data_IF_346386941487
#
_entry.id   IF_346386941487
#
_cell.length_a   1.000
_cell.length_b   1.000
_cell.length_c   1.000
_cell.angle_alpha   90.00
_cell.angle_beta   90.00
_cell.angle_gamma   90.00
#
_symmetry.space_group_name_H-M   'P 1'
#
loop_
_entity.id
_entity.type
_entity.pdbx_description
1 polymer ?
#
# COMPACT_ATOMS: atom_id res chain seq x y z
N UNK A 1 -22.58 56.11 28.90
CA UNK A 1 -21.66 54.87 29.72
C UNK A 1 -22.48 53.72 28.56
N UNK A 2 -21.15 53.48 27.44
CA UNK A 2 -21.75 52.52 26.13
C UNK A 2 -21.52 51.67 26.15
N UNK A 3 -22.79 50.37 25.76
CA UNK A 3 -22.48 49.21 25.99
C UNK A 3 -21.55 48.24 24.72
N UNK A 4 -20.82 49.05 24.45
CA UNK A 4 -20.19 48.65 23.56
C UNK A 4 -18.66 48.12 23.36
N UNK A 5 -18.69 47.90 24.91
CA UNK A 5 -17.49 47.09 25.31
C UNK A 5 -17.81 45.22 25.29
N UNK A 6 -18.30 44.35 25.25
CA UNK A 6 -18.94 43.39 25.18
C UNK A 6 -18.41 42.46 23.76
N UNK A 7 -17.32 42.92 23.00
CA UNK A 7 -16.53 42.06 21.89
C UNK A 7 -15.28 42.14 22.10
N UNK A 8 -15.17 40.84 23.32
CA UNK A 8 -13.88 40.40 23.54
C UNK A 8 -14.15 39.10 24.69
N UNK A 9 -13.72 38.22 23.83
CA UNK A 9 -14.03 36.59 24.35
C UNK A 9 -15.42 35.92 23.85
N UNK A 10 -14.95 36.09 22.34
CA UNK A 10 -15.22 34.48 22.11
C UNK A 10 -14.61 33.96 21.02
N UNK A 11 -12.62 33.73 21.65
CA UNK A 11 -11.76 32.87 20.94
C UNK A 11 -12.60 31.30 21.50
N UNK A 12 -13.09 30.65 20.60
CA UNK A 12 -13.66 29.42 20.25
C UNK A 12 -12.08 28.76 19.98
N UNK A 13 -12.10 28.33 21.47
CA UNK A 13 -10.90 27.07 21.39
C UNK A 13 -11.89 25.90 20.09
N UNK A 14 -11.66 25.63 19.45
CA UNK A 14 -11.37 24.66 18.47
C UNK A 14 -10.54 23.65 19.24
N UNK A 15 -11.81 22.44 19.84
CA UNK A 15 -10.57 21.76 20.02
C UNK A 15 -10.01 21.14 19.08
N UNK A 16 -8.70 21.44 19.49
CA UNK A 16 -7.49 20.70 18.05
C UNK A 16 -8.10 19.17 18.61
N UNK A 17 -9.52 18.60 17.81
CA UNK A 17 -9.81 17.26 17.90
C UNK A 17 -8.82 16.04 17.33
N UNK A 18 -8.16 15.57 18.07
CA UNK A 18 -7.15 14.91 17.70
C UNK A 18 -8.29 14.24 16.81
N UNK A 19 -7.79 13.93 16.17
CA UNK A 19 -8.21 12.24 15.09
C UNK A 19 -8.66 11.49 16.27
N UNK A 20 -10.04 11.05 15.63
CA UNK A 20 -11.22 10.00 16.23
C UNK A 20 -10.10 8.91 16.52
N UNK A 21 -10.06 8.38 17.03
CA UNK A 21 -8.80 6.85 17.74
C UNK A 21 -9.87 5.62 16.82
N UNK A 22 -10.80 6.07 16.23
CA UNK A 22 -12.08 4.59 15.55
C UNK A 22 -11.21 4.93 14.20
N UNK A 23 -10.05 5.64 13.90
CA UNK A 23 -10.10 4.84 12.66
C UNK A 23 -9.17 3.94 12.37
N UNK A 24 -10.22 2.70 12.18
CA UNK A 24 -9.25 1.65 12.13
C UNK A 24 -8.13 1.60 11.31
N UNK A 25 -7.58 2.15 11.29
CA UNK A 25 -5.79 2.16 10.29
C UNK A 25 -5.30 0.43 10.16
N UNK A 26 -6.26 -0.53 11.12
CA UNK A 26 -6.50 -2.39 10.87
C UNK A 26 -7.16 -2.38 9.65
N UNK A 27 -6.66 -2.16 8.41
CA UNK A 27 -7.55 -2.63 7.02
C UNK A 27 -7.49 -4.06 7.51
N UNK A 28 -8.77 -5.17 6.75
CA UNK A 28 -9.18 -6.34 6.81
C UNK A 28 -7.49 -6.82 6.12
N UNK A 29 -7.00 -8.21 6.59
CA UNK A 29 -6.22 -9.00 6.32
C UNK A 29 -7.01 -9.74 5.42
N UNK A 30 -6.26 -10.14 3.86
CA UNK A 30 -6.86 -11.05 3.32
C UNK A 30 -6.41 -12.05 2.47
N UNK A 31 -6.53 -13.24 2.65
CA UNK A 31 -5.28 -13.94 1.97
C UNK A 31 -5.43 -13.84 0.13
N UNK A 32 -3.67 -13.80 -0.21
CA UNK A 32 -3.75 -13.59 -1.69
C UNK A 32 -2.72 -15.03 -2.03
N UNK A 33 -2.73 -15.22 -3.61
CA UNK A 33 -1.90 -16.42 -4.18
C UNK A 33 -1.57 -15.56 -5.21
N UNK A 34 -0.07 -15.66 -5.62
CA UNK A 34 0.41 -15.43 -6.67
C UNK A 34 0.89 -16.63 -7.35
N UNK A 35 0.82 -16.91 -8.87
CA UNK A 35 1.61 -17.26 -9.96
C UNK A 35 1.51 -16.89 -10.92
N UNK A 36 2.65 -16.54 -11.54
CA UNK A 36 2.94 -15.32 -12.27
C UNK A 36 4.14 -15.47 -13.28
N UNK A 37 4.18 -15.31 -14.21
CA UNK A 37 5.53 -15.59 -15.14
C UNK A 37 6.34 -14.41 -14.74
N UNK A 38 7.87 -14.39 -14.79
CA UNK A 38 8.45 -13.36 -14.66
C UNK A 38 9.86 -13.21 -15.85
N UNK A 39 9.65 -11.94 -16.89
CA UNK A 39 10.96 -11.58 -17.58
C UNK A 39 11.71 -11.34 -17.25
N UNK A 40 13.11 -11.53 -17.87
CA UNK A 40 14.41 -10.89 -17.41
C UNK A 40 14.04 -9.60 -17.35
N UNK A 41 13.45 -8.89 -18.27
CA UNK A 41 13.62 -7.10 -17.88
C UNK A 41 12.55 -7.09 -16.49
N UNK A 42 11.83 -7.71 -16.60
CA UNK A 42 11.23 -7.55 -14.59
C UNK A 42 12.10 -7.65 -13.64
N UNK A 43 12.92 -8.76 -14.08
CA UNK A 43 13.56 -9.38 -12.36
C UNK A 43 14.66 -8.20 -13.03
N UNK A 44 15.40 -7.53 -13.79
CA UNK A 44 16.70 -6.18 -13.80
C UNK A 44 15.72 -5.19 -13.48
N UNK A 45 14.47 -4.88 -13.37
CA UNK A 45 13.63 -4.06 -13.09
C UNK A 45 13.64 -3.52 -11.61
N UNK A 46 13.36 -4.64 -10.87
CA UNK A 46 13.65 -5.34 -9.74
C UNK A 46 14.43 -5.51 -9.13
N UNK A 47 15.62 -5.52 -9.67
CA UNK A 47 17.01 -5.22 -9.04
C UNK A 47 17.28 -3.93 -9.40
N UNK A 48 17.59 -2.81 -10.20
CA UNK A 48 17.24 -1.45 -10.08
C UNK A 48 16.54 -1.07 -9.70
N UNK A 49 15.33 -1.45 -8.97
CA UNK A 49 14.76 -0.69 -8.06
C UNK A 49 14.86 -1.08 -6.46
N UNK A 50 15.88 -2.10 -6.44
CA UNK A 50 16.47 -2.74 -4.83
C UNK A 50 17.21 -1.11 -4.37
N UNK A 51 16.46 -0.84 -3.08
CA UNK A 51 16.95 -0.12 -2.00
C UNK A 51 18.24 -0.53 -1.39
N UNK A 52 18.89 -1.23 -1.94
CA UNK A 52 20.68 -1.72 -1.97
C UNK A 52 21.45 -2.29 -3.05
N UNK A 53 22.63 -1.91 -3.34
CA UNK A 53 23.80 -1.92 -4.33
C UNK A 53 24.13 -3.42 -4.03
N UNK A 54 23.08 -4.17 -3.15
CA UNK A 54 23.50 -5.63 -3.09
C UNK A 54 22.73 -6.65 -3.74
N UNK A 55 21.52 -6.23 -4.24
CA UNK A 55 20.53 -6.65 -4.81
C UNK A 55 21.15 -7.04 -6.21
N UNK A 56 21.13 -8.39 -7.22
CA UNK A 56 21.79 -8.75 -8.62
C UNK A 56 20.68 -9.98 -8.60
N UNK A 57 20.82 -10.53 -9.85
CA UNK A 57 20.96 -11.89 -10.45
C UNK A 57 20.66 -12.79 -9.55
N UNK A 58 21.81 -13.11 -8.82
CA UNK A 58 22.36 -14.39 -8.16
C UNK A 58 21.82 -13.73 -6.31
N UNK A 59 20.96 -13.06 -6.49
CA UNK A 59 20.82 -12.15 -4.97
C UNK A 59 19.68 -11.95 -4.28
N UNK A 60 18.80 -11.75 -5.58
CA UNK A 60 17.68 -11.03 -5.70
C UNK A 60 16.62 -12.43 -4.92
N UNK A 61 15.74 -11.94 -3.98
CA UNK A 61 15.48 -12.80 -3.31
C UNK A 61 13.52 -12.79 -3.65
N UNK A 62 13.25 -14.35 -3.47
CA UNK A 62 11.66 -14.54 -4.00
C UNK A 62 10.59 -13.48 -3.42
N UNK A 63 11.09 -13.40 -1.89
CA UNK A 63 9.89 -12.22 -1.39
C UNK A 63 10.11 -11.10 -2.11
N UNK A 64 11.33 -10.09 -2.51
CA UNK A 64 11.14 -9.32 -2.91
C UNK A 64 10.59 -9.24 -4.83
N UNK A 65 10.21 -9.70 -5.56
CA UNK A 65 10.57 -10.52 -6.41
C UNK A 65 8.37 -10.27 -6.26
N UNK A 66 7.91 -11.29 -5.63
CA UNK A 66 6.84 -11.75 -5.26
C UNK A 66 6.13 -10.43 -4.87
N UNK A 67 6.32 -9.83 -3.73
CA UNK A 67 5.99 -8.26 -3.48
C UNK A 67 5.75 -7.35 -4.51
N UNK A 68 6.53 -7.65 -5.36
CA UNK A 68 6.63 -6.11 -6.67
C UNK A 68 5.96 -6.73 -7.64
N UNK A 69 5.30 -7.99 -7.77
CA UNK A 69 4.94 -9.04 -8.65
C UNK A 69 2.82 -8.97 -8.23
N UNK A 70 3.07 -8.90 -6.44
CA UNK A 70 1.67 -9.06 -6.26
C UNK A 70 1.17 -7.77 -5.88
N UNK A 71 1.95 -6.30 -6.13
CA UNK A 71 1.74 -4.93 -5.89
C UNK A 71 0.99 -4.72 -7.16
N UNK A 72 1.75 -5.07 -8.06
CA UNK A 72 1.54 -4.91 -9.78
C UNK A 72 -0.55 -5.76 -9.99
N UNK A 73 -0.54 -7.02 -9.12
CA UNK A 73 -1.31 -8.03 -10.00
C UNK A 73 -2.57 -7.25 -8.84
N UNK A 74 -2.29 -7.10 -7.75
CA UNK A 74 -3.16 -6.58 -7.06
C UNK A 74 -3.77 -5.18 -6.39
N UNK A 75 -3.31 -4.60 -6.74
CA UNK A 75 -2.61 -3.18 -6.64
C UNK A 75 -2.67 -2.74 -5.33
N UNK A 76 -2.21 -3.78 -4.01
CA UNK A 76 -2.46 -3.35 -2.86
C UNK A 76 -0.59 -3.12 -2.15
N UNK A 77 -0.46 -2.47 -1.49
CA UNK A 77 0.53 -2.14 -1.25
C UNK A 77 1.29 -2.71 0.06
N UNK A 78 0.67 -3.63 0.59
CA UNK A 78 1.52 -4.39 1.31
C UNK A 78 1.07 -5.56 1.68
N UNK A 79 2.23 -6.99 1.76
CA UNK A 79 1.92 -8.37 2.44
C UNK A 79 3.09 -8.73 3.08
N UNK A 80 2.16 -9.62 3.64
CA UNK A 80 3.41 -10.76 4.41
C UNK A 80 3.03 -11.93 3.55
N UNK A 81 4.33 -12.36 3.05
CA UNK A 81 4.74 -13.56 2.66
C UNK A 81 4.62 -14.66 3.22
N UNK A 82 3.96 -16.11 3.35
CA UNK A 82 4.57 -16.94 3.92
C UNK A 82 5.02 -17.64 3.91
N UNK A 83 4.91 -18.37 1.72
CA UNK A 83 5.17 -18.95 1.05
C UNK A 83 5.36 -18.27 0.13
N UNK A 84 6.99 -18.54 -0.57
CA UNK A 84 7.61 -18.26 -2.12
C UNK A 84 8.43 -18.93 -2.50
N UNK A 85 8.32 -19.20 -3.83
CA UNK A 85 9.36 -20.22 -4.62
C UNK A 85 9.33 -19.30 -5.97
N UNK A 86 10.29 -18.78 -6.11
CA UNK A 86 11.28 -18.23 -7.43
C UNK A 86 12.34 -18.76 -8.10
N UNK A 87 11.94 -19.07 -9.64
CA UNK A 87 12.51 -20.09 -10.64
C UNK A 87 12.70 -18.51 -11.62
N UNK A 88 14.15 -18.04 -11.94
CA UNK A 88 14.69 -17.40 -12.50
C UNK A 88 14.47 -17.33 -14.34
N UNK A 89 14.54 -16.47 -14.92
CA UNK A 89 14.44 -17.03 -16.33
C UNK A 89 15.94 -17.34 -16.66
N UNK A 90 15.81 -18.16 -17.62
CA UNK A 90 16.77 -19.31 -18.08
C UNK A 90 18.37 -18.44 -18.52
N UNK A 91 17.79 -17.06 -18.99
CA UNK A 91 19.09 -16.30 -19.51
C UNK A 91 18.46 -14.63 -19.37
N UNK A 92 19.26 -14.01 -18.50
CA UNK A 92 19.50 -12.62 -18.09
C UNK A 92 19.27 -11.56 -19.30
N UNK A 93 19.37 -12.19 -20.56
CA UNK A 93 19.47 -11.57 -21.96
C UNK A 93 17.54 -11.49 -22.34
N UNK A 94 16.78 -12.09 -21.88
CA UNK A 94 15.76 -12.56 -22.10
C UNK A 94 15.65 -13.41 -22.99
N UNK A 95 16.81 -13.95 -23.88
CA UNK A 95 16.31 -15.23 -24.44
C UNK A 95 16.19 -16.79 -23.78
N UNK A 96 15.18 -17.66 -24.26
CA UNK A 96 15.02 -18.84 -23.49
C UNK A 96 13.74 -18.54 -23.05
N UNK A 97 13.92 -19.84 -21.76
CA UNK A 97 11.93 -19.91 -21.05
C UNK A 97 12.20 -18.79 -20.00
N UNK A 98 11.02 -18.09 -19.82
CA UNK A 98 10.43 -17.34 -18.53
C UNK A 98 11.02 -17.79 -17.61
N UNK A 99 11.02 -16.91 -16.49
CA UNK A 99 10.84 -17.02 -14.85
C UNK A 99 9.39 -17.60 -14.42
N UNK A 100 9.53 -17.61 -13.20
CA UNK A 100 7.96 -17.74 -12.83
C UNK A 100 8.36 -17.82 -11.49
N UNK A 101 7.44 -16.78 -10.49
CA UNK A 101 7.12 -16.43 -9.19
C UNK A 101 5.59 -17.32 -8.83
N UNK A 102 5.78 -17.76 -7.63
CA UNK A 102 4.61 -18.22 -6.88
C UNK A 102 4.91 -17.96 -5.56
N UNK A 103 3.69 -17.64 -4.80
CA UNK A 103 3.80 -16.89 -3.68
C UNK A 103 2.47 -16.47 -2.68
N UNK A 104 1.93 -17.17 -1.34
CA UNK A 104 0.90 -17.07 -1.11
C UNK A 104 1.33 -16.32 0.28
N UNK A 105 0.29 -15.55 1.16
CA UNK A 105 0.47 -15.22 2.49
C UNK A 105 -1.50 -14.40 3.03
N UNK A 106 -0.62 -13.02 3.50
CA UNK A 106 -1.85 -12.39 3.69
C UNK A 106 -1.58 -10.42 3.16
N UNK A 107 -2.77 -10.11 2.14
CA UNK A 107 -2.58 -8.70 1.56
C UNK A 107 -2.97 -7.96 2.48
N UNK A 108 -3.10 -6.84 2.61
CA UNK A 108 -3.49 -5.74 2.94
C UNK A 108 -3.67 -4.85 1.89
N UNK A 109 -4.93 -4.18 1.53
CA UNK A 109 -4.72 -2.99 1.04
C UNK A 109 -5.23 -1.77 1.65
N UNK A 110 -4.22 -1.38 1.59
CA UNK A 110 -4.10 -0.03 1.79
C UNK A 110 -4.86 1.36 1.47
N UNK A 111 -6.05 1.28 1.74
CA UNK A 111 -6.97 2.38 1.51
C UNK A 111 -7.34 3.22 3.11
N UNK A 112 -6.36 4.45 2.94
CA UNK A 112 -6.60 5.65 4.05
C UNK A 112 -7.55 6.63 2.41
N UNK A 113 -8.33 6.20 2.54
CA UNK A 113 -9.60 7.35 1.32
C UNK A 113 -9.60 8.69 2.60
N UNK A 114 -8.82 9.14 2.85
CA UNK A 114 -8.95 10.55 3.78
C UNK A 114 -9.18 11.46 2.79
N UNK A 115 -9.25 10.99 1.60
CA UNK A 115 -10.14 12.57 0.61
C UNK A 115 -10.88 12.21 0.03
N UNK A 116 -12.34 12.56 0.48
CA UNK A 116 -13.56 12.57 0.17
C UNK A 116 -13.10 14.21 -0.57
N UNK A 117 -13.24 14.20 -1.85
CA UNK A 117 -13.39 15.64 -2.58
C UNK A 117 -14.40 16.34 -1.39
N UNK A 118 -14.71 17.44 -1.68
CA UNK A 118 -15.54 18.39 -1.20
C UNK A 118 -16.90 18.46 -1.92
N UNK A 119 -18.11 18.21 -1.50
CA UNK A 119 -19.19 17.94 -2.04
C UNK A 119 -20.54 17.13 -1.92
N UNK A 120 -20.12 16.25 -0.79
CA UNK A 120 -21.11 15.25 -0.56
C UNK A 120 -21.81 16.04 0.67
N UNK A 121 -23.11 16.42 0.40
CA UNK A 121 -23.89 16.74 1.76
C UNK A 121 -24.87 15.50 1.77
N UNK A 122 -24.48 14.67 2.82
CA UNK A 122 -25.53 14.07 3.48
C UNK A 122 -26.37 14.88 4.12
N UNK A 123 -28.18 14.60 3.86
CA UNK A 123 -28.79 15.44 3.99
C UNK A 123 -29.72 14.18 4.49
N UNK A 124 -29.91 14.63 5.99
CA UNK A 124 -30.77 13.17 6.67
C UNK A 124 -30.20 12.86 6.98
N UNK A 125 -30.20 11.78 8.68
CA UNK A 125 -31.62 12.31 9.76
C UNK A 125 -30.61 11.67 10.77
N UNK A 126 -30.66 13.26 11.98
CA UNK A 126 -30.78 12.88 13.07
C UNK A 126 -30.11 11.78 14.19
N UNK A 127 -28.96 11.81 14.64
CA UNK A 127 -28.71 11.66 15.60
C UNK A 127 -27.46 11.81 16.33
N UNK A 128 -26.98 13.33 16.68
CA UNK A 128 -26.02 13.81 17.27
C UNK A 128 -26.22 14.91 17.84
#
# INVERSE_FOLDING_TARGET
MDVRQALLLALATVPLGGCPSTWNCHPDEEDFSVDEAVSAAEIDEIIAAGYTDQVSWETVQCETVCDVVYNRVRGWQTAEIETCSLTLPENPDGTGAPGKVVCDGLGIEYYCKGRRPLGHVDRGDEDC
#
